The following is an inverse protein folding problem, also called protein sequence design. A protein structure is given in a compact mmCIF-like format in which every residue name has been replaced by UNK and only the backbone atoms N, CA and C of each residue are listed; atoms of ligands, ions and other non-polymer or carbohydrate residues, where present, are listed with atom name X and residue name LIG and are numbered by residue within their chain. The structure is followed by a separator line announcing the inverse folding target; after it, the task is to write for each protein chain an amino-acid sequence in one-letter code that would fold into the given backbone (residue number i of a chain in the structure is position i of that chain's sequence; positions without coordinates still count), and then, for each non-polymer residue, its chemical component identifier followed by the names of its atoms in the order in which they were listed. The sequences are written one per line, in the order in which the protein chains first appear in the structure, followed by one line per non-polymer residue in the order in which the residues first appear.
data_IF_313419199762
#
_entry.id   IF_313419199762
#
_cell.length_a   1.000
_cell.length_b   1.000
_cell.length_c   1.000
_cell.angle_alpha   90.00
_cell.angle_beta   90.00
_cell.angle_gamma   90.00
#
_symmetry.space_group_name_H-M   'P 1'
#
loop_
_entity.id
_entity.type
_entity.pdbx_description
1 polymer ?
#
# COMPACT_ATOMS: atom_id res chain seq x y z
N UNK A 1 18.30 -2.03 -8.96
CA UNK A 1 17.45 -1.81 -7.70
C UNK A 1 16.18 -2.47 -7.83
N UNK A 2 15.32 -1.89 -9.13
CA UNK A 2 13.99 -2.15 -9.96
C UNK A 2 13.90 -4.00 -10.10
N UNK A 3 15.20 -4.45 -11.10
CA UNK A 3 15.03 -5.59 -11.23
C UNK A 3 15.46 -6.54 -9.51
N UNK A 4 15.64 -6.78 -8.59
CA UNK A 4 15.27 -6.67 -7.44
C UNK A 4 14.36 -7.07 -6.60
N UNK A 5 13.36 -6.04 -7.02
CA UNK A 5 11.90 -5.95 -6.47
C UNK A 5 11.31 -6.68 -7.62
N UNK A 6 11.89 -6.83 -9.14
CA UNK A 6 10.55 -7.59 -10.16
C UNK A 6 11.18 -9.43 -9.66
N UNK A 7 12.39 -9.41 -9.36
CA UNK A 7 12.41 -11.12 -9.18
C UNK A 7 11.82 -11.11 -7.82
N UNK A 8 11.37 -10.36 -6.77
CA UNK A 8 10.78 -10.76 -4.90
C UNK A 8 9.19 -10.81 -5.52
N UNK A 9 8.83 -10.02 -6.23
CA UNK A 9 7.36 -10.39 -6.66
C UNK A 9 7.36 -11.30 -7.58
N UNK A 10 8.03 -11.41 -8.46
CA UNK A 10 7.99 -12.89 -9.22
C UNK A 10 8.31 -13.97 -8.79
N UNK A 11 8.83 -13.59 -7.15
CA UNK A 11 8.85 -15.23 -6.43
C UNK A 11 7.44 -15.43 -6.43
N UNK A 12 6.57 -14.71 -5.99
CA UNK A 12 5.25 -14.95 -5.02
C UNK A 12 4.36 -14.95 -6.40
N UNK A 13 4.59 -14.39 -7.47
CA UNK A 13 3.56 -14.76 -8.63
C UNK A 13 4.06 -16.53 -9.02
N UNK A 14 5.02 -16.82 -9.01
CA UNK A 14 6.15 -18.23 -9.29
C UNK A 14 4.83 -19.41 -8.22
N UNK A 15 4.80 -18.81 -7.07
CA UNK A 15 4.58 -19.77 -6.08
C UNK A 15 2.93 -19.84 -6.13
N UNK A 16 2.43 -18.85 -6.78
CA UNK A 16 0.90 -18.93 -6.78
C UNK A 16 0.86 -19.79 -7.99
N UNK A 17 1.76 -19.90 -9.12
CA UNK A 17 1.23 -20.48 -10.24
C UNK A 17 1.93 -21.75 -10.36
N UNK A 18 2.70 -22.38 -9.26
CA UNK A 18 3.11 -23.83 -8.69
C UNK A 18 1.83 -24.34 -8.39
N UNK A 19 0.79 -23.29 -7.36
CA UNK A 19 -0.15 -24.08 -6.64
C UNK A 19 0.19 -24.36 -4.93
N UNK A 20 0.95 -23.44 -4.80
CA UNK A 20 2.18 -23.81 -3.35
C UNK A 20 1.05 -22.91 -2.33
N UNK A 21 0.68 -21.76 -2.92
CA UNK A 21 -0.77 -21.06 -2.18
C UNK A 21 -1.82 -21.05 -2.56
N UNK A 22 -2.62 -21.03 -1.70
CA UNK A 22 -4.42 -21.31 -1.34
C UNK A 22 -4.72 -19.95 -2.12
N UNK A 23 -5.80 -20.29 -2.74
CA UNK A 23 -6.55 -19.40 -4.04
C UNK A 23 -7.56 -18.59 -3.25
N UNK A 24 -7.61 -18.37 -2.09
CA UNK A 24 -7.81 -17.42 -1.36
C UNK A 24 -6.86 -16.04 -0.95
N UNK A 25 -5.61 -16.62 -0.81
CA UNK A 25 -5.00 -15.61 -1.41
C UNK A 25 -4.71 -14.40 -2.61
N UNK A 26 -5.09 -15.15 -3.97
CA UNK A 26 -5.39 -14.56 -5.06
C UNK A 26 -6.60 -14.13 -4.87
N UNK A 27 -8.07 -13.91 -4.76
CA UNK A 27 -8.91 -13.85 -4.39
C UNK A 27 -8.67 -12.29 -3.16
N UNK A 28 -8.05 -12.11 -1.99
CA UNK A 28 -7.99 -11.56 -1.22
C UNK A 28 -7.18 -9.78 -1.67
N UNK A 29 -5.84 -10.74 -2.22
CA UNK A 29 -5.06 -9.21 -3.72
C UNK A 29 -6.13 -8.68 -4.17
N UNK A 30 -6.72 -9.95 -5.09
CA UNK A 30 -7.69 -9.07 -5.76
C UNK A 30 -8.62 -8.26 -5.12
N UNK A 31 -9.19 -8.40 -4.10
CA UNK A 31 -10.22 -8.19 -2.88
C UNK A 31 -9.38 -6.25 -2.75
N UNK A 32 -8.47 -6.69 -2.20
CA UNK A 32 -7.36 -5.80 -1.56
C UNK A 32 -7.08 -4.63 -3.10
N UNK A 33 -6.80 -5.00 -3.82
CA UNK A 33 -6.61 -4.04 -4.83
C UNK A 33 -8.10 -3.21 -5.67
N UNK A 34 -9.36 -3.30 -5.57
CA UNK A 34 -10.40 -2.94 -6.09
C UNK A 34 -10.75 -2.35 -4.82
N UNK A 35 -10.01 -2.43 -3.14
CA UNK A 35 -10.46 -1.04 -2.31
C UNK A 35 -9.34 -0.51 -2.65
N UNK A 36 -8.39 -0.37 -3.19
CA UNK A 36 -7.25 0.66 -3.27
C UNK A 36 -7.54 1.52 -4.65
N UNK A 37 -8.59 0.93 -5.28
CA UNK A 37 -9.61 1.66 -6.62
C UNK A 37 -10.26 2.37 -5.95
N UNK A 38 -11.51 1.70 -4.70
CA UNK A 38 -12.51 2.40 -3.89
C UNK A 38 -11.78 3.58 -3.00
N UNK A 39 -11.09 3.74 -2.23
CA UNK A 39 -10.20 4.56 -1.63
C UNK A 39 -9.99 5.41 -2.65
N UNK A 40 -9.28 5.83 -4.12
CA UNK A 40 -8.52 6.59 -4.76
C UNK A 40 -9.75 7.49 -5.09
N UNK A 41 -11.16 6.65 -5.49
CA UNK A 41 -11.96 7.21 -6.14
C UNK A 41 -12.90 8.07 -4.98
N UNK A 42 -13.06 7.72 -3.51
CA UNK A 42 -13.45 7.93 -2.56
C UNK A 42 -12.51 9.43 -2.18
N UNK A 43 -10.97 9.42 -2.57
CA UNK A 43 -10.17 10.41 -2.45
C UNK A 43 -10.65 11.78 -3.44
N UNK A 44 -10.62 11.08 -4.85
CA UNK A 44 -11.24 12.24 -5.46
C UNK A 44 -12.43 12.60 -5.75
N UNK A 45 -13.36 12.29 -5.28
CA UNK A 45 -14.47 12.67 -5.13
C UNK A 45 -14.75 13.84 -3.62
N UNK A 46 -13.61 13.64 -2.69
CA UNK A 46 -14.12 14.32 -1.73
C UNK A 46 -13.24 15.61 -1.81
N UNK A 47 -12.01 15.52 -2.87
CA UNK A 47 -11.47 16.33 -3.38
C UNK A 47 -12.15 17.45 -4.26
N UNK A 48 -13.16 16.84 -5.39
CA UNK A 48 -13.77 17.39 -6.17
C UNK A 48 -15.21 18.19 -5.62
N UNK A 49 -15.63 17.20 -4.54
CA UNK A 49 -16.96 17.93 -3.69
C UNK A 49 -16.13 19.13 -2.90
N UNK A 50 -14.94 19.45 -2.43
CA UNK A 50 -14.24 20.63 -2.29
C UNK A 50 -13.79 21.88 -3.26
N UNK A 51 -13.34 20.88 -4.41
CA UNK A 51 -12.91 21.86 -6.05
C UNK A 51 -14.47 22.80 -6.21
N UNK A 52 -15.05 21.65 -6.48
CA UNK A 52 -16.77 22.71 -6.41
C UNK A 52 -17.07 23.80 -5.85
N UNK A 53 -16.81 23.99 -4.49
CA UNK A 53 -16.90 24.48 -3.65
C UNK A 53 -15.95 26.17 -4.12
N UNK A 54 -15.12 25.76 -4.80
CA UNK A 54 -14.26 26.79 -5.48
C UNK A 54 -14.22 26.96 -6.81
N UNK A 55 -14.94 26.58 -7.41
CA UNK A 55 -15.15 26.55 -8.81
C UNK A 55 -14.81 25.56 -10.12
N UNK A 56 -13.51 24.54 -9.51
CA UNK A 56 -13.32 23.69 -11.12
C UNK A 56 -13.91 22.48 -10.81
N UNK A 57 -14.53 22.06 -11.88
CA UNK A 57 -14.93 20.56 -12.45
C UNK A 57 -14.04 19.97 -13.11
N UNK A 58 -13.04 18.60 -12.56
CA UNK A 58 -12.50 17.76 -13.06
C UNK A 58 -13.72 16.70 -13.68
N UNK A 59 -14.01 16.33 -14.97
CA UNK A 59 -14.75 15.27 -15.16
C UNK A 59 -14.17 14.15 -15.86
N UNK A 60 -13.81 12.95 -14.73
CA UNK A 60 -13.10 11.84 -14.82
C UNK A 60 -13.93 10.91 -15.57
N UNK A 61 -13.87 10.35 -17.05
CA UNK A 61 -14.72 9.67 -17.68
C UNK A 61 -14.79 7.85 -17.47
N UNK A 62 -15.90 7.35 -17.54
CA UNK A 62 -16.07 6.17 -16.60
C UNK A 62 -15.59 5.09 -17.40
N UNK A 63 -14.78 5.00 -18.76
CA UNK A 63 -13.85 4.30 -19.50
C UNK A 63 -12.22 4.13 -19.14
N UNK A 64 -11.94 4.87 -18.09
CA UNK A 64 -11.06 4.93 -17.62
C UNK A 64 -11.08 4.30 -16.58
N UNK A 65 -11.80 4.05 -15.72
CA UNK A 65 -11.92 3.15 -14.78
C UNK A 65 -11.07 1.48 -15.00
N UNK A 66 -11.93 1.27 -15.63
CA UNK A 66 -11.40 -0.76 -16.21
C UNK A 66 -10.14 -0.79 -15.99
N UNK A 67 -9.46 0.18 -16.95
CA UNK A 67 -8.30 0.21 -16.89
C UNK A 67 -7.46 0.44 -15.94
N UNK A 68 -7.88 1.70 -14.95
CA UNK A 68 -7.17 1.85 -13.98
C UNK A 68 -7.17 0.86 -12.79
N UNK A 69 -8.47 0.09 -12.72
CA UNK A 69 -8.81 -1.18 -11.80
C UNK A 69 -7.96 -2.12 -12.07
N UNK A 70 -7.39 -2.67 -13.49
CA UNK A 70 -6.33 -3.41 -13.67
C UNK A 70 -4.92 -3.29 -13.77
N UNK A 71 -4.66 -1.62 -13.93
CA UNK A 71 -3.30 -1.23 -13.45
C UNK A 71 -3.18 -1.97 -11.63
N UNK A 72 -4.40 -0.95 -11.14
CA UNK A 72 -4.18 -1.02 -9.85
C UNK A 72 -4.42 -2.56 -8.79
N UNK A 73 -5.31 -3.21 -9.97
CA UNK A 73 -4.87 -5.05 -9.30
C UNK A 73 -3.62 -5.57 -9.86
N UNK A 74 -2.54 -5.14 -10.56
CA UNK A 74 -1.63 -5.52 -11.08
C UNK A 74 -0.23 -4.97 -9.72
N UNK A 75 -0.29 -3.90 -9.85
CA UNK A 75 0.60 -2.99 -8.53
C UNK A 75 -0.06 -3.62 -7.46
N UNK A 76 -1.34 -4.16 -7.12
CA UNK A 76 -0.96 -4.59 -5.33
C UNK A 76 -1.05 -5.75 -5.64
N UNK A 77 -0.69 -6.44 -6.24
CA UNK A 77 0.19 -7.96 -6.82
C UNK A 77 1.47 -7.91 -6.59
N UNK A 78 2.19 -6.24 -7.14
CA UNK A 78 3.43 -6.34 -7.18
C UNK A 78 3.71 -6.01 -5.81
N UNK A 79 3.12 -5.30 -5.01
CA UNK A 79 3.58 -4.96 -3.83
C UNK A 79 3.07 -5.96 -2.71
N UNK A 80 2.04 -6.53 -3.05
CA UNK A 80 2.22 -7.63 -1.92
C UNK A 80 3.38 -8.77 -1.93
N UNK A 81 3.86 -9.13 -3.53
CA UNK A 81 4.89 -9.86 -3.35
C UNK A 81 6.10 -9.30 -3.28
N UNK A 82 6.49 -8.22 -3.69
CA UNK A 82 7.54 -7.59 -2.95
C UNK A 82 7.59 -7.72 -1.04
N UNK A 83 6.60 -7.55 -0.41
CA UNK A 83 6.45 -7.62 1.03
C UNK A 83 6.76 -9.09 1.38
N UNK A 84 6.27 -10.01 0.58
CA UNK A 84 6.25 -11.45 0.49
C UNK A 84 7.16 -11.42 0.61
N UNK A 85 8.24 -11.31 -0.46
CA UNK A 85 9.78 -11.30 -0.69
C UNK A 85 10.74 -10.58 0.22
N UNK A 86 10.26 -9.63 0.93
CA UNK A 86 11.17 -8.80 1.46
C UNK A 86 11.02 -10.00 3.25
N UNK A 87 10.25 -10.01 3.45
CA UNK A 87 9.76 -11.26 4.67
C UNK A 87 10.42 -12.42 4.84
N UNK A 88 10.31 -13.02 3.61
CA UNK A 88 11.13 -14.48 3.17
C UNK A 88 12.27 -14.21 3.18
N UNK A 89 12.96 -13.39 2.71
CA UNK A 89 14.44 -12.85 3.18
C UNK A 89 15.04 -12.55 4.19
N UNK A 90 14.21 -11.87 4.91
CA UNK A 90 14.59 -11.51 6.36
C UNK A 90 14.30 -12.86 7.41
N UNK A 91 13.28 -13.97 6.99
CA UNK A 91 12.85 -14.92 7.77
C UNK A 91 14.57 -15.77 7.10
N UNK A 92 14.94 -15.77 6.11
CA UNK A 92 16.09 -16.27 6.28
C UNK A 92 17.45 -15.74 6.76
N UNK A 93 17.27 -14.07 6.66
CA UNK A 93 18.74 -13.55 7.17
C UNK A 93 18.55 -13.42 8.37
N UNK A 94 17.72 -13.40 9.06
CA UNK A 94 17.49 -13.09 10.91
C UNK A 94 16.69 -14.25 11.66
N UNK A 95 16.99 -15.45 11.21
CA UNK A 95 16.67 -16.15 11.86
C UNK A 95 15.97 -16.21 13.75
N UNK A 96 17.36 -15.86 14.21
CA UNK A 96 17.33 -14.92 15.84
C UNK A 96 16.01 -14.55 16.07
N UNK A 97 15.66 -13.67 14.47
CA UNK A 97 13.92 -13.10 15.15
C UNK A 97 12.90 -13.69 15.50
N UNK A 98 13.18 -15.08 15.55
CA UNK A 98 11.86 -15.68 15.74
C UNK A 98 10.57 -16.75 14.29
N UNK A 99 11.44 -16.57 13.82
CA UNK A 99 10.45 -17.00 12.79
C UNK A 99 10.79 -18.08 12.09
N UNK A 100 9.34 -18.98 12.30
CA UNK A 100 8.80 -20.51 12.31
C UNK A 100 9.75 -20.68 10.74
N UNK A 101 10.18 -21.74 10.94
CA UNK A 101 11.12 -22.67 10.09
C UNK A 101 9.70 -22.75 8.70
N UNK A 102 9.72 -21.61 7.89
CA UNK A 102 8.67 -21.83 6.78
C UNK A 102 9.50 -21.83 5.39
N UNK A 103 8.27 -23.24 5.11
CA UNK A 103 8.85 -23.62 3.74
C UNK A 103 8.60 -22.76 2.57
N UNK A 104 9.19 -23.16 1.44
CA UNK A 104 9.11 -22.17 0.54
C UNK A 104 7.59 -21.24 -0.46
N UNK A 105 6.67 -21.87 -0.38
CA UNK A 105 5.23 -21.13 -0.86
C UNK A 105 4.86 -21.26 1.06
N UNK A 106 5.18 -20.31 1.52
CA UNK A 106 4.10 -20.18 2.92
C UNK A 106 2.82 -19.43 3.12
N UNK A 107 2.18 -20.12 3.44
CA UNK A 107 0.64 -19.37 3.30
C UNK A 107 1.33 -18.37 4.25
N UNK A 108 1.75 -18.28 5.68
CA UNK A 108 1.84 -17.46 6.72
C UNK A 108 2.38 -16.19 6.11
N UNK A 109 3.11 -15.96 5.86
CA UNK A 109 4.09 -14.80 5.18
C UNK A 109 3.56 -14.13 4.42
N UNK A 110 2.48 -14.83 3.23
CA UNK A 110 1.53 -14.76 2.30
C UNK A 110 0.04 -13.45 2.69
N UNK A 111 -0.35 -14.29 4.07
CA UNK A 111 -1.51 -13.36 4.77
C UNK A 111 -0.85 -12.27 5.51
N UNK A 112 0.29 -12.54 6.19
CA UNK A 112 1.34 -11.71 6.54
C UNK A 112 1.17 -10.21 5.80
N UNK A 113 2.21 -10.68 4.72
CA UNK A 113 2.16 -9.42 3.66
C UNK A 113 0.73 -8.89 3.29
N UNK A 114 -0.50 -9.74 3.21
CA UNK A 114 -1.77 -8.93 2.78
C UNK A 114 -2.09 -8.21 3.79
N UNK A 115 -1.85 -8.66 4.92
CA UNK A 115 -2.32 -7.76 6.07
C UNK A 115 -1.83 -6.43 6.32
N UNK A 116 -0.07 -6.59 6.38
CA UNK A 116 0.97 -5.35 6.27
C UNK A 116 -0.13 -4.24 5.17
N UNK A 117 -0.06 -5.08 3.62
CA UNK A 117 -0.57 -3.60 2.92
C UNK A 117 -1.65 -3.25 2.97
N UNK A 118 -2.71 -4.15 3.68
CA UNK A 118 -3.87 -3.80 4.00
C UNK A 118 -3.92 -2.58 5.32
N UNK A 119 -3.20 -2.59 6.15
CA UNK A 119 -2.78 -1.88 7.15
C UNK A 119 -2.49 -0.06 6.43
N UNK A 120 -1.57 -0.50 5.62
CA UNK A 120 -0.91 0.84 5.03
C UNK A 120 -1.96 1.34 4.29
N UNK A 121 -2.85 0.98 3.42
CA UNK A 121 -4.12 1.47 2.64
C UNK A 121 -4.98 1.99 3.94
N UNK A 122 -5.15 1.43 4.72
CA UNK A 122 -5.70 2.07 6.44
C UNK A 122 -5.10 3.51 6.93
N UNK A 123 -3.63 3.11 6.88
CA UNK A 123 -2.82 4.42 7.29
C UNK A 123 -3.57 5.55 5.82
N UNK A 124 -3.66 4.90 4.74
CA UNK A 124 -3.65 6.57 3.44
C UNK A 124 -5.00 7.24 4.26
N UNK A 125 -5.94 6.11 4.33
CA UNK A 125 -7.50 6.43 4.13
C UNK A 125 -7.60 7.44 5.56
N UNK A 126 -7.36 6.73 6.83
CA UNK A 126 -7.14 7.83 8.26
C UNK A 126 -6.47 9.14 7.71
N UNK A 127 -4.97 9.09 7.07
CA UNK A 127 -4.39 10.53 6.82
C UNK A 127 -5.26 11.60 5.45
N UNK A 128 -6.35 10.56 4.83
CA UNK A 128 -7.06 11.36 4.32
C UNK A 128 -8.34 11.89 4.80
N UNK A 129 -8.73 11.46 5.88
CA UNK A 129 -9.53 11.88 6.58
C UNK A 129 -8.90 13.20 7.49
N UNK A 130 -7.70 12.74 8.03
CA UNK A 130 -7.49 13.82 9.19
C UNK A 130 -7.24 15.44 8.31
N UNK A 131 -6.10 14.89 7.15
CA UNK A 131 -5.25 16.05 6.60
C UNK A 131 -5.22 16.68 5.48
N UNK A 132 -6.80 15.67 5.17
CA UNK A 132 -7.27 16.06 3.85
C UNK A 132 -7.18 17.50 2.62
N UNK A 133 -6.62 18.33 2.88
CA UNK A 133 -5.77 19.43 1.94
C UNK A 133 -4.60 20.02 2.40
N UNK A 134 -3.66 19.63 3.45
CA UNK A 134 -2.43 20.94 4.11
C UNK A 134 -1.57 19.98 3.22
N UNK A 135 -0.61 20.27 2.42
CA UNK A 135 1.07 19.71 2.53
C UNK A 135 1.62 19.72 3.82
N UNK A 136 1.50 18.59 4.65
CA UNK A 136 2.12 18.75 5.50
C UNK A 136 3.69 18.63 5.42
N UNK A 137 4.16 19.60 5.27
CA UNK A 137 5.69 19.92 4.99
C UNK A 137 6.74 19.79 6.31
N UNK A 138 6.03 19.58 7.34
CA UNK A 138 6.79 19.66 8.41
C UNK A 138 7.27 17.78 8.34
N UNK A 139 8.89 17.66 8.66
CA UNK A 139 9.58 16.60 8.47
C UNK A 139 8.99 15.67 10.07
N UNK A 140 9.00 16.41 11.04
CA UNK A 140 8.55 15.78 12.77
C UNK A 140 7.02 15.24 12.59
N UNK A 141 6.43 15.63 11.58
CA UNK A 141 4.98 14.95 11.96
C UNK A 141 5.26 13.62 11.10
N UNK A 142 5.68 13.18 10.24
CA UNK A 142 6.40 12.20 9.19
C UNK A 142 6.68 11.54 9.99
N UNK A 143 7.92 11.48 10.97
CA UNK A 143 8.81 10.56 11.91
C UNK A 143 7.48 10.67 12.98
N UNK A 144 7.09 11.20 13.54
CA UNK A 144 5.87 10.66 14.75
C UNK A 144 4.24 9.99 13.72
N UNK A 145 4.41 10.20 12.81
CA UNK A 145 3.14 9.47 12.48
C UNK A 145 3.48 8.12 11.97
N UNK A 146 4.93 7.77 11.26
CA UNK A 146 5.50 6.64 11.05
C UNK A 146 5.64 5.68 12.22
N UNK A 147 6.29 6.02 13.55
CA UNK A 147 6.43 5.86 14.74
C UNK A 147 4.84 5.19 15.18
N UNK A 148 4.51 6.25 15.40
CA UNK A 148 2.86 5.77 16.08
C UNK A 148 1.97 4.81 15.29
N UNK A 149 1.98 4.84 13.86
CA UNK A 149 1.50 3.86 13.16
C UNK A 149 2.56 2.51 12.69
N UNK A 150 3.44 2.55 13.16
CA UNK A 150 4.29 1.77 12.89
C UNK A 150 3.80 0.50 14.60
N UNK A 151 3.74 1.22 15.54
CA UNK A 151 3.24 0.44 16.80
C UNK A 151 1.60 0.13 16.80
N UNK A 152 0.85 0.97 16.06
CA UNK A 152 -0.38 0.82 16.01
C UNK A 152 -0.42 -0.60 15.00
N UNK A 153 0.34 -0.84 13.92
CA UNK A 153 0.17 -1.48 13.26
C UNK A 153 1.00 -3.14 14.09
N UNK A 154 2.11 -2.80 14.55
CA UNK A 154 2.37 -4.03 15.45
C UNK A 154 1.37 -4.83 16.17
N UNK A 155 1.08 -3.86 16.93
CA UNK A 155 -0.33 -4.52 18.28
C UNK A 155 -1.42 -5.09 17.20
N UNK A 156 -2.01 -4.49 15.82
CA UNK A 156 -2.81 -5.20 15.24
C UNK A 156 -2.81 -6.35 14.89
N UNK A 157 -1.11 -6.49 14.12
CA UNK A 157 -0.67 -7.30 13.17
C UNK A 157 -0.51 -8.86 14.46
N UNK A 158 -0.44 -8.50 15.53
CA UNK A 158 0.31 -9.07 17.02
C UNK A 158 -1.34 -9.70 17.47
N UNK A 159 -2.33 -8.91 17.53
CA UNK A 159 -3.85 -9.07 17.76
C UNK A 159 -4.54 -9.95 16.77
N UNK A 160 -4.35 -9.58 15.20
CA UNK A 160 -4.91 -10.24 14.47
C UNK A 160 -4.95 -11.97 13.60
N UNK A 161 -3.30 -11.34 13.74
CA UNK A 161 -2.41 -12.79 13.18
C UNK A 161 -1.02 -13.37 14.02
N UNK A 162 -1.55 -13.48 15.38
CA UNK A 162 -0.30 -14.04 16.17
C UNK A 162 0.05 -15.18 15.47
N UNK A 163 1.57 -15.39 15.06
CA UNK A 163 2.48 -16.03 14.71
C UNK A 163 2.97 -16.64 15.75
N UNK A 164 2.88 -18.05 16.02
CA UNK A 164 3.40 -19.03 17.33
C UNK A 164 5.23 -18.91 16.91
N UNK A 165 5.65 -18.13 17.90
CA UNK A 165 6.99 -18.00 18.33
C UNK A 165 7.75 -17.13 17.24
N UNK A 166 7.11 -16.27 17.12
CA UNK A 166 7.72 -14.65 16.63
C UNK A 166 7.79 -13.75 17.55
N UNK A 167 8.68 -13.55 17.25
CA UNK A 167 9.32 -12.29 18.08
C UNK A 167 8.27 -10.95 18.51
N UNK A 168 8.05 -10.03 19.39
CA UNK A 168 7.81 -8.81 19.26
C UNK A 168 8.46 -7.99 17.86
N UNK A 169 9.71 -8.52 17.71
CA UNK A 169 10.28 -7.45 16.62
C UNK A 169 9.93 -7.49 15.35
N UNK A 170 9.20 -8.46 15.23
CA UNK A 170 8.82 -9.44 13.87
C UNK A 170 7.23 -7.81 13.40
N UNK A 171 6.73 -8.10 14.09
CA UNK A 171 5.78 -7.03 14.49
C UNK A 171 5.84 -5.82 14.40
N UNK A 172 7.14 -5.16 14.99
CA UNK A 172 7.48 -3.84 14.85
C UNK A 172 7.88 -3.71 13.33
N UNK A 173 8.93 -4.79 13.17
CA UNK A 173 9.06 -4.50 11.51
C UNK A 173 8.28 -4.18 10.36
N UNK A 174 7.13 -5.20 10.67
CA UNK A 174 5.76 -5.96 9.95
C UNK A 174 5.33 -3.76 10.15
N UNK A 175 5.08 -3.44 11.13
CA UNK A 175 4.22 -2.42 11.34
C UNK A 175 5.34 -0.97 10.54
N UNK A 176 6.41 -1.19 10.79
CA UNK A 176 7.33 0.16 9.94
C UNK A 176 7.27 0.11 8.28
N UNK A 177 7.16 -1.72 7.80
CA UNK A 177 7.03 -1.78 6.43
C UNK A 177 5.70 -0.66 5.96
N UNK A 178 4.69 -1.29 6.88
CA UNK A 178 3.40 -0.67 6.41
C UNK A 178 3.50 0.85 6.71
N UNK A 179 3.62 1.49 7.70
CA UNK A 179 3.45 2.82 7.66
C UNK A 179 4.34 3.92 6.57
N UNK A 180 5.64 2.85 6.24
CA UNK A 180 6.85 3.01 5.12
C UNK A 180 5.49 2.95 3.76
N UNK A 181 5.13 2.04 3.64
CA UNK A 181 4.54 1.96 2.49
C UNK A 181 3.24 3.02 2.76
N UNK A 182 2.74 3.63 3.64
CA UNK A 182 1.94 4.17 3.87
C UNK A 182 2.45 5.64 3.23
N UNK A 183 3.35 6.07 4.31
CA UNK A 183 4.12 7.74 3.48
C UNK A 183 4.50 7.25 1.80
N UNK A 184 5.16 6.30 1.59
CA UNK A 184 5.55 6.34 0.13
C UNK A 184 4.21 6.45 -0.92
N UNK A 185 2.53 5.99 -0.13
CA UNK A 185 1.64 5.85 -1.33
C UNK A 185 1.14 7.26 -1.07
N UNK A 186 0.99 8.13 0.20
CA UNK A 186 1.15 9.30 -0.15
C UNK A 186 1.38 10.03 -0.92
N UNK A 187 3.26 9.97 -0.88
CA UNK A 187 3.76 10.63 -1.58
C UNK A 187 3.49 10.88 -2.81
N UNK A 188 3.43 9.30 -3.45
CA UNK A 188 3.02 9.30 -4.80
C UNK A 188 1.71 9.76 -4.93
N UNK A 189 0.79 9.89 -4.41
CA UNK A 189 -0.54 10.56 -4.34
C UNK A 189 -0.61 11.68 -5.10
N UNK A 190 0.79 12.51 -4.08
CA UNK A 190 0.99 14.01 -4.11
C UNK A 190 2.02 14.40 -5.31
N UNK A 191 2.54 13.97 -6.08
CA UNK A 191 3.40 13.70 -7.09
C UNK A 191 3.00 14.07 -8.21
N UNK A 192 1.58 13.21 -8.55
CA UNK A 192 0.38 12.85 -9.26
C UNK A 192 -0.44 14.07 -9.60
N UNK A 193 -1.44 14.45 -7.76
CA UNK A 193 -1.72 16.10 -8.17
C UNK A 193 -0.74 17.38 -8.39
N UNK A 194 0.08 17.16 -7.90
CA UNK A 194 0.89 18.19 -8.44
C UNK A 194 1.09 18.48 -9.98
N UNK A 195 1.32 17.48 -10.74
CA UNK A 195 1.34 17.04 -12.08
C UNK A 195 0.07 17.53 -13.05
N UNK A 196 -0.69 16.95 -12.49
CA UNK A 196 -2.03 17.66 -12.73
C UNK A 196 -2.62 18.81 -12.83
N UNK A 197 -2.42 19.64 -11.52
CA UNK A 197 -2.30 21.13 -11.78
C UNK A 197 -1.91 21.62 -12.33
N UNK A 198 -0.58 21.62 -12.55
CA UNK A 198 0.50 21.75 -13.55
C UNK A 198 0.30 21.78 -14.75
N UNK A 199 -0.94 20.97 -15.59
CA UNK A 199 -1.00 20.79 -16.76
C UNK A 199 -2.16 21.39 -17.04
N UNK A 200 -3.25 21.61 -15.78
CA UNK A 200 -4.33 22.19 -16.20
C UNK A 200 -4.37 24.33 -15.94
N UNK A 201 -3.15 24.40 -15.62
CA UNK A 201 -2.57 25.98 -15.41
C UNK A 201 -2.40 26.17 -16.78
N UNK A 202 -1.26 25.35 -17.68
CA UNK A 202 -0.36 25.53 -18.69
C UNK A 202 -1.64 25.56 -20.38
N UNK A 203 -2.55 24.34 -19.51
CA UNK A 203 -3.91 24.46 -20.44
C UNK A 203 -5.01 25.65 -20.66
N UNK A 204 -5.15 26.42 -19.29
CA UNK A 204 -5.52 27.39 -19.26
C UNK A 204 -4.86 28.86 -19.70
N UNK A 205 -3.46 29.10 -19.76
CA UNK A 205 -2.37 29.87 -20.55
C UNK A 205 -2.77 30.04 -22.00
N UNK A 206 -2.99 28.55 -22.55
CA UNK A 206 -2.56 28.49 -23.93
C UNK A 206 -3.80 28.97 -24.73
N UNK A 207 -5.38 29.19 -23.66
CA UNK A 207 -6.57 29.28 -24.34
C UNK A 207 -6.80 31.00 -23.88
N UNK A 208 -6.43 31.46 -23.80
CA UNK A 208 -5.78 33.21 -23.42
C UNK A 208 -4.80 33.73 -24.95
#
# INVERSE_FOLDING_TARGET
MIERLFELSLGFIWHIIKGELPLSIIGSTLLLGVLFVAAGEWSERRKHARSEQFGRRLQRGMGTLFKDVFIVMIATFFVVGVEYGIFRLAARALPAWGWPVLPDGNVVLAWHSLIVTSLALVGVIILELIWAAKTVSFGYFWVIYVLVCAVLSACALQWLYPVSGATPWIYLGSGLMSSLLCVLLRYLQQMEENADDSKGEADSISVN
#
